data_IF_273368563550
#
_entry.id   IF_273368563550
#
_cell.length_a   1.000
_cell.length_b   1.000
_cell.length_c   1.000
_cell.angle_alpha   90.00
_cell.angle_beta   90.00
_cell.angle_gamma   90.00
#
_symmetry.space_group_name_H-M   'P 1'
#
loop_
_entity.id
_entity.type
_entity.pdbx_description
1 polymer ?
#
# COMPACT_ATOMS: atom_id res chain seq x y z
N UNK A 1 33.31 -57.49 -34.21
CA UNK A 1 34.12 -55.75 -34.15
C UNK A 1 33.20 -54.96 -34.67
N UNK A 2 32.48 -54.36 -34.06
CA UNK A 2 31.87 -53.08 -34.54
C UNK A 2 32.06 -52.14 -33.45
N UNK A 3 32.80 -51.15 -32.93
CA UNK A 3 32.82 -50.16 -31.78
C UNK A 3 31.81 -49.35 -32.10
N UNK A 4 31.32 -48.89 -31.26
CA UNK A 4 30.30 -47.66 -31.19
C UNK A 4 30.79 -46.70 -29.96
N UNK A 5 30.67 -45.76 -31.04
CA UNK A 5 31.26 -44.40 -29.95
C UNK A 5 29.98 -43.59 -29.66
N UNK A 6 29.74 -42.93 -28.24
CA UNK A 6 29.22 -42.39 -27.89
C UNK A 6 29.28 -41.46 -27.19
N UNK A 7 28.64 -40.30 -28.25
CA UNK A 7 29.21 -38.94 -28.21
C UNK A 7 28.28 -38.30 -26.76
N UNK A 8 28.99 -37.87 -26.22
CA UNK A 8 28.25 -37.38 -25.11
C UNK A 8 28.61 -35.71 -24.72
N UNK A 9 27.03 -35.26 -25.10
CA UNK A 9 26.66 -33.76 -25.56
C UNK A 9 26.95 -33.68 -24.17
N UNK A 10 27.90 -32.79 -23.86
CA UNK A 10 27.93 -31.42 -22.81
C UNK A 10 27.22 -30.62 -23.25
N UNK A 11 25.70 -30.36 -22.11
CA UNK A 11 25.03 -29.39 -22.41
C UNK A 11 25.71 -27.92 -21.54
N UNK A 12 26.25 -27.16 -22.18
CA UNK A 12 26.86 -26.14 -21.21
C UNK A 12 25.09 -25.16 -21.06
N UNK A 13 24.93 -24.74 -19.44
CA UNK A 13 24.08 -24.13 -19.13
C UNK A 13 24.59 -22.51 -18.87
N UNK A 14 23.90 -22.07 -20.32
CA UNK A 14 24.62 -20.50 -19.94
C UNK A 14 23.79 -19.91 -19.14
N UNK A 15 24.09 -19.66 -17.32
CA UNK A 15 23.61 -19.00 -16.58
C UNK A 15 23.66 -17.24 -17.46
N UNK A 16 22.79 -16.83 -17.58
CA UNK A 16 22.65 -15.36 -18.01
C UNK A 16 22.67 -14.55 -16.52
N UNK A 17 23.64 -14.16 -15.98
CA UNK A 17 23.50 -13.30 -15.12
C UNK A 17 23.06 -11.92 -15.69
N UNK A 18 22.32 -11.57 -15.91
CA UNK A 18 21.85 -9.74 -15.94
C UNK A 18 22.47 -9.09 -14.96
N UNK A 19 23.96 -8.95 -15.29
CA UNK A 19 25.26 -7.55 -15.23
C UNK A 19 24.04 -5.93 -15.11
N UNK A 20 24.15 -6.32 -13.48
CA UNK A 20 23.18 -4.76 -13.42
C UNK A 20 24.82 -3.99 -13.82
N UNK A 21 24.78 -3.07 -15.07
CA UNK A 21 25.16 -1.94 -15.99
C UNK A 21 26.72 -1.33 -14.99
N UNK A 22 27.69 -1.37 -14.96
CA UNK A 22 28.38 -0.68 -13.60
C UNK A 22 28.94 0.66 -14.15
N UNK A 23 27.89 1.44 -14.86
CA UNK A 23 28.05 2.30 -15.63
C UNK A 23 27.56 3.60 -14.38
N UNK A 24 27.18 3.63 -13.64
CA UNK A 24 27.04 4.12 -12.50
C UNK A 24 28.07 4.49 -11.66
N UNK A 25 28.71 3.89 -11.31
CA UNK A 25 30.17 4.35 -10.95
C UNK A 25 31.32 5.43 -11.43
N UNK A 26 31.23 6.55 -10.37
CA UNK A 26 32.32 7.47 -10.71
C UNK A 26 31.99 8.69 -11.49
N UNK A 27 30.76 9.32 -10.54
CA UNK A 27 30.76 10.89 -11.00
C UNK A 27 31.69 11.22 -10.23
N UNK A 28 32.17 12.26 -11.15
CA UNK A 28 33.36 12.95 -9.83
C UNK A 28 32.43 13.89 -8.94
N UNK A 29 33.89 14.36 -8.05
CA UNK A 29 33.10 15.27 -6.77
C UNK A 29 32.12 16.45 -7.05
N UNK A 30 32.78 17.25 -8.48
CA UNK A 30 32.29 18.05 -9.22
C UNK A 30 31.07 17.73 -9.30
N UNK A 31 30.67 16.66 -10.25
CA UNK A 31 29.22 16.09 -10.82
C UNK A 31 28.28 15.73 -9.43
N UNK A 32 28.76 15.28 -8.41
CA UNK A 32 29.00 14.92 -7.19
C UNK A 32 27.49 16.20 -6.69
N UNK A 33 28.59 17.21 -6.40
CA UNK A 33 28.41 18.71 -5.97
C UNK A 33 27.43 19.72 -6.66
N UNK A 34 27.66 19.47 -8.14
CA UNK A 34 26.70 19.95 -9.01
C UNK A 34 25.45 19.57 -8.89
N UNK A 35 24.83 18.14 -9.30
CA UNK A 35 23.73 16.78 -8.72
C UNK A 35 23.27 17.57 -7.14
N UNK A 36 23.84 17.75 -6.47
CA UNK A 36 23.60 17.96 -4.64
C UNK A 36 22.86 19.80 -4.75
N UNK A 37 23.16 20.37 -5.69
CA UNK A 37 22.68 21.60 -5.75
C UNK A 37 21.52 21.37 -6.63
N UNK A 38 21.06 20.39 -7.54
CA UNK A 38 20.26 20.44 -8.47
C UNK A 38 18.99 19.57 -7.97
N UNK A 39 18.54 19.04 -7.28
CA UNK A 39 17.67 18.43 -6.19
C UNK A 39 16.13 18.68 -7.02
N UNK A 40 15.78 19.58 -7.31
CA UNK A 40 14.77 19.65 -8.41
C UNK A 40 14.44 19.33 -9.39
N UNK A 41 15.29 18.32 -10.09
CA UNK A 41 15.84 18.01 -11.47
C UNK A 41 15.75 18.64 -12.72
N UNK A 42 16.35 19.96 -12.21
CA UNK A 42 16.24 21.29 -13.20
C UNK A 42 17.80 21.69 -12.88
N UNK A 43 18.64 22.99 -13.65
CA UNK A 43 19.80 23.75 -13.26
C UNK A 43 19.42 24.74 -12.65
N UNK A 44 20.04 24.88 -10.71
CA UNK A 44 19.78 25.43 -10.30
C UNK A 44 20.49 26.80 -10.30
N UNK A 45 21.64 27.15 -11.18
CA UNK A 45 21.68 28.55 -11.67
C UNK A 45 21.44 29.10 -12.48
N UNK A 46 20.48 28.68 -13.54
CA UNK A 46 19.54 28.92 -14.64
C UNK A 46 18.13 29.49 -13.75
N UNK A 47 17.73 28.69 -13.02
CA UNK A 47 16.17 28.63 -11.87
C UNK A 47 16.42 28.31 -10.53
N UNK A 48 16.30 29.70 -9.64
CA UNK A 48 16.36 29.15 -8.83
C UNK A 48 15.50 28.49 -7.50
N UNK A 49 14.31 27.77 -8.31
CA UNK A 49 13.09 26.77 -7.67
C UNK A 49 13.98 25.82 -7.86
N UNK A 50 15.03 25.33 -8.80
CA UNK A 50 15.85 24.01 -8.82
C UNK A 50 16.53 24.11 -7.66
N UNK A 51 16.71 25.02 -6.96
CA UNK A 51 18.07 24.83 -6.23
C UNK A 51 17.17 23.96 -4.72
N UNK A 52 17.90 23.31 -4.01
CA UNK A 52 17.21 22.24 -2.99
C UNK A 52 17.40 23.36 -1.44
N UNK A 53 17.71 24.34 -1.47
CA UNK A 53 17.21 25.30 -0.71
C UNK A 53 16.04 26.70 -0.60
N UNK A 54 15.78 26.58 -2.34
CA UNK A 54 14.84 27.39 -2.70
C UNK A 54 13.30 27.54 -1.85
N UNK A 55 13.21 28.95 -1.38
CA UNK A 55 11.61 29.28 -0.89
C UNK A 55 10.68 28.20 -1.61
N UNK A 56 9.89 27.24 -1.16
CA UNK A 56 8.43 27.07 -1.64
C UNK A 56 7.62 28.29 -2.34
N UNK A 57 7.89 28.26 -3.54
CA UNK A 57 6.56 29.31 -4.19
C UNK A 57 5.24 28.94 -3.95
N UNK A 58 4.76 27.91 -3.54
CA UNK A 58 3.46 27.56 -3.45
C UNK A 58 3.02 27.61 -1.55
N UNK A 59 1.58 27.54 -1.21
CA UNK A 59 1.61 27.25 -0.17
C UNK A 59 1.50 25.90 -0.01
N UNK A 60 1.50 25.15 1.76
CA UNK A 60 1.28 24.14 1.87
C UNK A 60 0.20 23.52 0.95
N UNK A 61 0.07 21.97 0.89
CA UNK A 61 -1.17 21.63 -0.22
C UNK A 61 -2.05 20.61 1.24
N UNK A 62 -3.22 20.86 1.46
CA UNK A 62 -4.17 20.52 2.04
C UNK A 62 -4.31 18.63 2.12
N UNK A 63 -3.25 18.07 1.48
CA UNK A 63 -3.07 16.55 1.29
C UNK A 63 -1.89 15.55 2.62
N UNK A 64 -2.11 14.77 2.35
CA UNK A 64 -1.20 13.67 3.16
C UNK A 64 -0.57 12.66 2.32
N UNK A 65 -0.98 12.55 0.51
CA UNK A 65 -0.12 12.08 -0.02
C UNK A 65 0.31 12.38 -0.88
N UNK A 66 1.63 11.94 -1.04
CA UNK A 66 3.19 12.28 -1.65
C UNK A 66 2.65 12.32 -3.09
N UNK A 67 1.85 11.75 -3.65
CA UNK A 67 1.67 11.81 -5.11
C UNK A 67 1.20 13.47 -5.70
N UNK A 68 0.26 13.51 -4.47
CA UNK A 68 -0.09 14.90 -4.98
C UNK A 68 0.56 16.15 -4.27
N UNK A 69 1.11 15.74 -3.87
CA UNK A 69 2.53 16.74 -2.94
C UNK A 69 3.76 17.27 -4.58
N UNK A 70 4.18 18.51 -4.80
CA UNK A 70 5.81 18.99 -4.69
C UNK A 70 6.91 18.45 -4.38
N UNK A 71 8.06 18.06 -5.36
CA UNK A 71 9.14 17.95 -4.28
C UNK A 71 9.52 18.86 -3.08
N UNK A 72 9.28 20.23 -3.12
CA UNK A 72 9.47 21.10 -2.30
C UNK A 72 8.16 20.82 -0.79
N UNK A 73 6.86 20.91 -0.95
CA UNK A 73 6.32 20.22 -0.14
C UNK A 73 6.37 19.46 0.02
N UNK A 74 6.96 18.07 -0.05
CA UNK A 74 7.70 16.78 0.29
C UNK A 74 9.14 17.63 1.65
N UNK A 75 9.70 17.69 1.27
CA UNK A 75 10.92 18.54 1.53
C UNK A 75 10.16 19.07 2.32
N UNK A 76 9.62 20.12 2.51
CA UNK A 76 9.57 21.16 3.60
C UNK A 76 8.35 20.44 4.83
N UNK A 77 7.72 19.51 4.54
CA UNK A 77 6.52 18.87 5.31
C UNK A 77 7.64 18.11 6.34
N UNK A 78 8.58 17.21 5.57
CA UNK A 78 9.95 16.28 6.12
C UNK A 78 10.73 17.46 7.34
N UNK A 79 10.92 18.58 6.88
CA UNK A 79 11.77 19.85 7.83
C UNK A 79 10.68 19.92 8.54
N UNK A 80 9.37 19.90 8.87
CA UNK A 80 8.48 20.21 9.37
C UNK A 80 7.88 19.04 10.74
N UNK A 81 8.88 17.85 10.72
CA UNK A 81 8.71 16.72 11.57
C UNK A 81 7.62 15.94 10.79
N UNK A 82 7.53 15.76 9.78
CA UNK A 82 6.65 14.91 9.06
C UNK A 82 7.43 13.18 8.25
N UNK A 83 7.93 12.65 9.39
CA UNK A 83 9.19 11.50 9.41
C UNK A 83 8.50 10.32 8.95
N UNK A 84 7.48 10.37 9.31
CA UNK A 84 7.01 8.73 9.12
C UNK A 84 6.51 8.45 7.63
N UNK A 85 6.11 7.78 7.04
CA UNK A 85 5.92 7.22 5.55
C UNK A 85 5.10 6.48 6.07
N UNK A 86 3.70 6.23 5.53
CA UNK A 86 2.90 4.90 5.38
C UNK A 86 2.67 4.46 3.78
N UNK A 87 3.31 3.24 3.82
CA UNK A 87 3.20 2.38 2.31
C UNK A 87 1.61 2.07 2.51
N UNK A 88 0.86 1.84 2.11
CA UNK A 88 -0.19 1.32 1.43
C UNK A 88 -0.55 0.37 0.30
N UNK A 89 -0.55 -1.31 0.65
CA UNK A 89 -1.02 -1.96 -0.13
C UNK A 89 -2.13 -2.68 -0.19
N UNK A 90 -2.42 -2.15 -2.00
CA UNK A 90 -3.93 -2.68 -2.29
C UNK A 90 -4.45 -4.03 -2.56
N UNK A 91 -4.60 -3.93 -4.20
CA UNK A 91 -5.16 -5.10 -4.86
C UNK A 91 -6.09 -5.04 -5.79
N UNK A 92 -6.26 -6.17 -6.70
CA UNK A 92 -6.92 -5.52 -8.12
C UNK A 92 -7.40 -7.49 -8.02
N UNK A 93 -9.10 -7.30 -7.55
CA UNK A 93 -9.25 -8.75 -7.36
C UNK A 93 -11.09 -8.44 -8.04
N UNK A 94 -11.70 -9.83 -7.85
CA UNK A 94 -13.09 -9.71 -8.05
C UNK A 94 -14.36 -9.37 -6.87
N UNK A 95 -14.93 -8.64 -7.24
CA UNK A 95 -15.74 -8.02 -5.73
C UNK A 95 -17.26 -8.61 -6.38
N UNK A 96 -17.95 -9.56 -6.48
CA UNK A 96 -19.30 -9.53 -6.90
C UNK A 96 -19.54 -8.70 -7.93
N UNK A 97 -20.59 -8.54 -8.46
CA UNK A 97 -20.77 -7.46 -10.10
C UNK A 97 -21.50 -5.84 -9.71
N UNK A 98 -21.32 -6.00 -8.53
CA UNK A 98 -21.47 -4.01 -8.32
C UNK A 98 -20.01 -3.61 -7.43
N UNK A 99 -18.81 -4.04 -7.18
CA UNK A 99 -17.96 -3.51 -6.90
C UNK A 99 -16.77 -3.33 -7.66
N UNK A 100 -16.25 -2.38 -8.09
CA UNK A 100 -15.08 -2.18 -9.09
C UNK A 100 -13.91 -3.04 -8.53
N UNK A 101 -13.08 -3.83 -9.34
CA UNK A 101 -12.05 -4.90 -9.18
C UNK A 101 -10.93 -4.34 -8.07
N UNK A 102 -10.74 -2.85 -8.54
CA UNK A 102 -9.50 -2.02 -7.01
C UNK A 102 -10.45 -1.65 -5.98
N UNK A 103 -11.30 -2.48 -5.25
CA UNK A 103 -11.70 -2.29 -4.02
C UNK A 103 -10.75 -1.78 -3.12
N UNK A 104 -9.65 -2.50 -2.68
CA UNK A 104 -8.62 -2.06 -2.18
C UNK A 104 -7.96 -0.95 -1.97
N UNK A 105 -7.92 -0.29 -3.28
CA UNK A 105 -7.36 0.43 -3.05
C UNK A 105 -7.94 2.27 -2.69
N UNK A 106 -9.37 1.67 -3.40
CA UNK A 106 -10.36 2.65 -2.47
C UNK A 106 -10.46 2.71 -0.90
N UNK A 107 -10.73 1.65 -0.62
CA UNK A 107 -10.86 1.45 0.96
C UNK A 107 -9.11 2.04 1.52
N UNK A 108 -8.34 1.90 0.82
CA UNK A 108 -6.85 2.28 1.52
C UNK A 108 -6.66 4.08 1.44
N UNK A 109 -7.34 4.47 0.20
CA UNK A 109 -7.15 5.48 0.10
C UNK A 109 -7.44 6.74 1.11
N UNK A 110 -8.79 5.99 1.85
CA UNK A 110 -9.73 7.09 2.92
C UNK A 110 -9.07 6.43 3.78
N UNK A 111 -8.83 5.71 4.66
CA UNK A 111 -8.25 4.84 5.43
C UNK A 111 -6.54 5.50 5.72
N UNK A 112 -5.79 5.32 4.87
CA UNK A 112 -4.60 6.12 4.93
C UNK A 112 -4.16 7.79 4.88
N UNK A 113 -5.53 8.27 4.40
CA UNK A 113 -5.57 9.77 4.85
C UNK A 113 -6.01 9.70 6.10
N UNK A 114 -7.03 9.13 6.74
CA UNK A 114 -7.26 9.25 7.80
C UNK A 114 -6.45 8.91 8.99
N UNK A 115 -5.62 8.16 8.51
CA UNK A 115 -4.16 7.45 9.89
C UNK A 115 -3.06 8.52 9.71
N UNK A 116 -2.78 8.97 8.33
CA UNK A 116 -1.47 9.89 8.53
C UNK A 116 -1.85 11.54 9.12
N UNK A 117 -3.24 11.56 8.64
CA UNK A 117 -3.81 12.84 9.29
C UNK A 117 -3.88 12.69 11.25
N UNK A 118 -4.51 11.92 11.12
CA UNK A 118 -4.17 11.46 12.89
C UNK A 118 -3.10 11.49 13.59
N UNK A 119 -1.94 10.81 12.76
CA UNK A 119 -0.77 10.64 13.61
C UNK A 119 -0.40 12.16 13.49
N UNK A 120 -0.66 13.07 12.28
CA UNK A 120 0.31 13.77 12.20
C UNK A 120 1.82 14.56 11.74
N UNK A 121 2.04 13.47 12.21
CA UNK A 121 3.89 13.68 12.22
C UNK A 121 3.98 12.17 10.35
N UNK A 122 2.73 11.48 9.58
CA UNK A 122 3.10 10.76 8.78
C UNK A 122 2.42 11.86 6.95
N UNK A 123 3.21 10.80 6.23
CA UNK A 123 2.54 11.37 4.93
C UNK A 123 2.41 10.24 4.01
N UNK A 124 1.59 9.84 3.46
CA UNK A 124 1.01 8.76 3.06
C UNK A 124 1.63 8.43 1.06
N UNK A 125 2.62 7.06 1.09
CA UNK A 125 3.53 7.09 -0.32
C UNK A 125 2.19 6.69 -1.22
N UNK A 126 2.12 6.66 -2.44
CA UNK A 126 1.35 6.07 -3.39
C UNK A 126 0.87 4.64 -3.57
N UNK A 127 -0.47 4.22 -3.40
CA UNK A 127 -1.25 3.42 -2.90
C UNK A 127 -0.11 2.39 -4.13
N UNK A 128 0.58 0.83 -3.23
CA UNK A 128 1.28 -0.32 -4.31
C UNK A 128 0.07 -1.40 -4.95
N UNK A 129 -1.00 -1.01 -5.98
CA UNK A 129 -1.84 -1.65 -6.53
C UNK A 129 -2.27 -3.11 -7.08
N UNK A 130 -0.96 -2.98 -7.15
CA UNK A 130 -0.56 -5.01 -7.80
C UNK A 130 0.03 -5.68 -7.06
N UNK A 131 -0.21 -6.63 -6.25
CA UNK A 131 -0.21 -7.83 -5.25
C UNK A 131 -0.06 -8.94 -6.06
N UNK A 132 0.37 -10.02 -4.63
CA UNK A 132 -0.31 -11.46 -5.00
C UNK A 132 -1.30 -11.58 -4.92
N UNK A 133 -2.26 -11.84 -5.92
CA UNK A 133 -3.99 -12.02 -6.01
C UNK A 133 -4.01 -13.62 -6.58
N UNK A 134 -3.03 -14.32 -6.56
CA UNK A 134 -2.70 -15.71 -6.96
C UNK A 134 -1.98 -16.33 -8.06
N UNK A 135 -1.86 -17.04 -8.60
CA UNK A 135 -0.61 -17.37 -9.36
C UNK A 135 -0.70 -16.75 -10.86
N UNK A 136 0.27 -16.31 -11.69
CA UNK A 136 0.19 -15.71 -12.75
C UNK A 136 0.24 -16.71 -13.67
N UNK A 137 0.72 -17.51 -13.50
CA UNK A 137 1.18 -18.67 -14.59
C UNK A 137 -0.23 -20.10 -14.69
N UNK A 138 -1.28 -19.89 -13.85
CA UNK A 138 -2.25 -20.22 -13.69
C UNK A 138 -3.19 -19.96 -12.86
N UNK A 139 -4.68 -20.29 -13.81
CA UNK A 139 -5.70 -19.36 -13.10
C UNK A 139 -6.35 -19.98 -11.67
N UNK A 140 -5.14 -19.56 -10.57
CA UNK A 140 -5.42 -19.77 -8.71
C UNK A 140 -6.04 -18.43 -8.53
N UNK A 141 -7.11 -18.88 -7.00
CA UNK A 141 -7.65 -18.05 -6.15
C UNK A 141 -8.23 -17.17 -7.19
N UNK A 142 -8.11 -15.41 -6.62
CA UNK A 142 -8.98 -14.38 -7.27
C UNK A 142 -8.53 -14.39 -8.89
N UNK A 143 -7.36 -14.99 -9.82
CA UNK A 143 -6.38 -15.21 -11.02
C UNK A 143 -7.57 -15.93 -11.62
N UNK A 144 -8.66 -16.51 -11.25
CA UNK A 144 -9.30 -17.49 -12.27
C UNK A 144 -10.53 -16.25 -12.64
N UNK A 145 -11.10 -14.96 -12.50
CA UNK A 145 -11.76 -14.15 -12.60
C UNK A 145 -11.12 -12.71 -13.09
N UNK A 146 -11.88 -12.69 -14.58
CA UNK A 146 -10.95 -11.66 -15.17
C UNK A 146 -10.84 -10.50 -14.76
N UNK A 147 -9.96 -9.26 -15.07
CA UNK A 147 -9.99 -8.08 -14.23
C UNK A 147 -8.81 -8.19 -13.18
N UNK A 148 -8.63 -9.44 -12.20
CA UNK A 148 -7.42 -9.61 -11.66
C UNK A 148 -6.25 -9.40 -12.23
N UNK A 149 -5.27 -8.69 -11.51
CA UNK A 149 -3.90 -8.61 -11.76
C UNK A 149 -3.20 -8.96 -10.86
N UNK A 150 -2.04 -9.84 -10.79
CA UNK A 150 -1.44 -10.45 -9.67
C UNK A 150 -0.07 -10.30 -9.98
N UNK A 151 0.84 -10.55 -9.04
CA UNK A 151 2.21 -10.28 -9.43
C UNK A 151 2.98 -11.69 -8.71
N UNK A 152 3.86 -12.08 -8.53
CA UNK A 152 4.85 -13.13 -7.64
C UNK A 152 5.22 -12.18 -6.40
N UNK A 153 5.41 -12.87 -5.78
CA UNK A 153 5.45 -12.52 -4.10
C UNK A 153 7.12 -12.33 -4.31
N UNK A 154 8.23 -12.57 -4.34
CA UNK A 154 9.29 -12.24 -4.71
C UNK A 154 9.42 -10.60 -5.21
N UNK A 155 8.88 -10.60 -6.45
CA UNK A 155 8.06 -9.48 -6.93
C UNK A 155 7.88 -7.93 -6.08
N UNK A 156 6.63 -8.45 -5.54
CA UNK A 156 6.39 -7.57 -4.61
C UNK A 156 6.91 -7.34 -3.36
N UNK A 157 7.90 -8.32 -2.65
CA UNK A 157 8.78 -8.22 -1.82
C UNK A 157 9.71 -6.90 -2.40
N UNK A 158 10.57 -7.50 -3.56
CA UNK A 158 11.31 -6.28 -4.65
C UNK A 158 10.94 -5.00 -4.29
N UNK A 159 9.34 -4.71 -4.61
CA UNK A 159 8.94 -3.43 -4.90
C UNK A 159 8.94 -2.70 -3.91
N UNK A 160 8.70 -3.22 -2.57
CA UNK A 160 8.54 -3.07 -1.27
C UNK A 160 9.38 -2.56 -0.75
N UNK A 161 10.67 -2.90 -1.13
CA UNK A 161 11.99 -2.98 -0.70
C UNK A 161 12.68 -1.83 -1.31
N UNK A 162 12.30 -1.46 -2.55
CA UNK A 162 12.60 -0.45 -3.40
C UNK A 162 12.47 0.75 -2.75
N UNK A 163 11.10 0.90 -2.40
CA UNK A 163 10.61 1.92 -2.11
C UNK A 163 10.68 2.23 -0.59
N UNK A 164 11.28 1.62 0.12
CA UNK A 164 11.60 1.79 1.73
C UNK A 164 12.94 2.08 2.02
N UNK A 165 14.02 1.75 1.04
CA UNK A 165 14.93 2.36 0.58
C UNK A 165 15.14 3.52 0.18
N UNK A 166 14.24 4.25 -1.15
CA UNK A 166 14.01 5.40 -1.49
C UNK A 166 13.81 6.43 -0.61
N UNK A 167 12.82 6.09 0.43
CA UNK A 167 12.37 6.78 1.59
C UNK A 167 12.83 7.20 2.13
N UNK A 168 14.25 6.03 2.72
CA UNK A 168 14.84 6.07 3.65
C UNK A 168 16.00 7.18 2.98
N UNK A 169 16.05 7.13 1.86
CA UNK A 169 17.61 8.11 1.46
C UNK A 169 16.82 9.79 1.41
N UNK A 170 15.49 9.71 1.48
CA UNK A 170 14.89 10.88 2.01
C UNK A 170 14.81 11.91 3.28
N UNK A 171 14.93 11.06 4.38
CA UNK A 171 15.18 11.10 5.64
C UNK A 171 13.98 10.69 6.13
N UNK A 172 13.16 9.58 5.98
CA UNK A 172 12.07 9.53 6.59
C UNK A 172 12.56 8.52 7.61
N UNK A 173 12.07 8.73 8.93
CA UNK A 173 13.01 7.59 10.36
C UNK A 173 11.61 6.53 10.56
N UNK A 174 10.71 6.68 10.28
CA UNK A 174 9.79 5.44 10.28
C UNK A 174 8.77 5.29 9.15
N UNK A 175 9.10 3.65 8.96
CA UNK A 175 8.34 3.29 7.43
C UNK A 175 7.32 2.27 7.82
N UNK A 176 6.01 2.51 7.51
CA UNK A 176 5.28 1.56 7.96
C UNK A 176 4.19 1.20 6.74
N UNK A 177 4.31 -0.23 6.93
CA UNK A 177 3.22 -0.78 5.95
C UNK A 177 1.84 -1.29 6.31
N UNK A 178 0.85 -1.08 5.74
CA UNK A 178 -0.33 -1.38 5.95
C UNK A 178 -1.03 -1.60 4.78
N UNK A 179 -1.78 -3.44 4.63
CA UNK A 179 -2.23 -4.13 3.71
C UNK A 179 -3.79 -4.62 3.75
N UNK A 180 -4.31 -4.03 2.61
CA UNK A 180 -5.87 -4.21 3.05
C UNK A 180 -6.47 -5.57 2.09
N UNK A 181 -5.27 -6.38 1.72
CA UNK A 181 -5.81 -8.21 1.38
C UNK A 181 -4.56 -8.83 2.18
N UNK A 182 -4.91 -10.09 2.42
CA UNK A 182 -4.76 -10.81 3.04
C UNK A 182 -3.28 -11.41 2.40
N UNK A 183 -3.35 -11.41 0.98
CA UNK A 183 -2.24 -11.87 0.36
C UNK A 183 -0.82 -11.03 0.24
N UNK A 184 -1.39 -10.01 0.95
CA UNK A 184 0.11 -8.76 1.38
C UNK A 184 0.64 -8.93 2.58
N UNK A 185 -0.37 -9.53 3.59
CA UNK A 185 0.49 -9.77 4.45
C UNK A 185 2.02 -10.22 5.12
N UNK A 186 2.16 -11.58 4.32
CA UNK A 186 3.40 -12.23 4.80
C UNK A 186 4.22 -11.46 3.88
N UNK A 187 4.27 -10.95 2.72
CA UNK A 187 5.70 -10.00 2.07
C UNK A 187 5.50 -8.76 2.64
N UNK A 188 4.66 -7.80 3.37
CA UNK A 188 5.50 -7.06 4.04
C UNK A 188 5.48 -7.11 5.59
N UNK A 189 5.51 -8.42 6.20
CA UNK A 189 6.19 -9.17 6.95
C UNK A 189 7.55 -9.15 6.78
N UNK A 190 7.73 -9.84 5.65
CA UNK A 190 8.80 -10.30 5.63
C UNK A 190 10.15 -9.03 5.10
N UNK A 191 9.39 -7.90 4.67
CA UNK A 191 10.29 -6.82 4.26
C UNK A 191 10.57 -5.80 5.54
N UNK A 192 9.83 -5.88 6.33
CA UNK A 192 9.60 -4.91 7.32
C UNK A 192 10.74 -5.77 8.37
N UNK A 193 11.09 -6.93 8.70
CA UNK A 193 11.76 -8.06 9.59
C UNK A 193 13.04 -7.90 8.76
N UNK A 194 13.24 -8.15 7.51
CA UNK A 194 14.52 -7.76 7.00
C UNK A 194 15.25 -6.59 7.21
N UNK A 195 14.39 -5.41 6.66
CA UNK A 195 14.78 -3.88 6.51
C UNK A 195 15.41 -3.68 8.12
N UNK A 196 14.62 -4.20 9.13
CA UNK A 196 14.78 -3.83 10.47
C UNK A 196 16.01 -3.91 10.71
N UNK A 197 16.26 -5.87 10.51
CA UNK A 197 17.45 -6.54 10.41
C UNK A 197 18.82 -5.70 9.49
N UNK A 198 18.75 -5.44 8.52
CA UNK A 198 19.77 -4.83 7.81
C UNK A 198 20.23 -3.13 8.36
N UNK A 199 18.91 -2.40 9.04
CA UNK A 199 19.52 -1.48 9.43
C UNK A 199 19.28 -0.51 10.63
N UNK A 200 19.57 -2.35 11.69
CA UNK A 200 19.35 -1.82 13.09
C UNK A 200 18.45 -1.25 13.19
N UNK A 201 16.90 -1.40 12.65
CA UNK A 201 15.91 -0.51 13.05
C UNK A 201 15.82 1.24 13.01
N UNK A 202 16.97 1.71 11.57
CA UNK A 202 17.19 3.15 11.53
C UNK A 202 17.30 2.98 10.23
N UNK A 203 16.18 3.74 9.52
CA UNK A 203 14.68 3.83 9.75
C UNK A 203 14.00 2.38 10.68
N UNK A 204 12.91 2.62 11.31
CA UNK A 204 12.44 1.66 11.87
C UNK A 204 11.34 1.07 10.42
N UNK A 205 11.09 0.18 10.71
CA UNK A 205 10.19 -0.48 9.34
C UNK A 205 9.10 -1.31 10.16
N UNK A 206 8.00 -1.07 10.17
CA UNK A 206 6.94 -1.74 10.85
C UNK A 206 6.31 -2.37 9.77
N UNK A 207 5.23 -3.49 9.93
CA UNK A 207 4.23 -4.26 9.28
C UNK A 207 3.11 -4.20 10.39
N UNK A 208 1.99 -3.61 10.12
CA UNK A 208 1.16 -2.93 10.59
C UNK A 208 -0.13 -3.93 10.18
N UNK A 209 -0.15 -5.42 10.90
CA UNK A 209 -0.89 -6.43 10.38
C UNK A 209 -2.68 -6.25 11.14
N UNK A 210 -2.78 -5.54 12.09
CA UNK A 210 -3.58 -5.06 12.76
C UNK A 210 -4.38 -4.11 12.08
N UNK A 211 -4.11 -3.56 11.08
CA UNK A 211 -5.00 -2.59 9.88
C UNK A 211 -6.24 -3.48 8.83
N UNK A 212 -5.72 -5.18 8.47
CA UNK A 212 -5.96 -5.73 8.27
C UNK A 212 -7.13 -6.58 9.21
N UNK A 213 -7.90 -5.72 9.61
CA UNK A 213 -8.97 -6.39 11.00
C UNK A 213 -10.46 -6.16 10.66
N UNK A 214 -11.02 -6.83 9.50
CA UNK A 214 -12.50 -6.56 9.19
C UNK A 214 -13.44 -7.17 10.54
N UNK A 215 -13.07 -8.66 10.88
CA UNK A 215 -13.91 -9.18 12.12
C UNK A 215 -13.97 -7.93 13.07
N UNK A 216 -12.87 -7.30 13.17
CA UNK A 216 -13.14 -6.00 14.69
C UNK A 216 -14.15 -4.77 14.02
N UNK A 217 -13.99 -4.78 12.92
CA UNK A 217 -14.74 -4.07 12.16
C UNK A 217 -16.61 -4.13 12.14
N UNK A 218 -16.49 -5.53 11.93
CA UNK A 218 -17.97 -5.77 11.92
C UNK A 218 -18.06 -5.95 13.29
N UNK A 219 -17.49 -6.64 14.25
CA UNK A 219 -17.56 -6.58 16.19
C UNK A 219 -18.07 -5.27 16.22
N UNK A 220 -17.30 -4.37 15.81
CA UNK A 220 -17.86 -2.91 16.55
C UNK A 220 -19.41 -2.10 15.47
N UNK A 221 -19.34 -2.68 14.23
CA UNK A 221 -20.63 -2.15 13.79
C UNK A 221 -21.79 -3.19 13.83
N UNK A 222 -21.43 -4.25 14.24
CA UNK A 222 -22.62 -5.35 14.32
C UNK A 222 -23.90 -5.38 14.74
N UNK A 223 -23.67 -3.98 15.78
CA UNK A 223 -25.70 -3.61 16.09
C UNK A 223 -26.41 -2.69 14.81
N UNK A 224 -25.36 -1.72 14.53
CA UNK A 224 -25.43 -0.98 13.25
C UNK A 224 -25.61 -1.39 11.60
N UNK A 225 -24.97 -2.61 11.62
CA UNK A 225 -24.24 -3.03 10.14
C UNK A 225 -25.16 -4.80 10.35
N UNK A 226 -26.59 -5.40 10.35
CA UNK A 226 -26.94 -6.23 10.73
C UNK A 226 -27.04 -7.22 8.90
N UNK A 227 -25.87 -7.45 9.05
CA UNK A 227 -25.92 -8.64 7.78
C UNK A 227 -26.36 -9.91 8.33
N UNK A 228 -27.12 -10.55 7.40
CA UNK A 228 -27.90 -12.21 7.22
C UNK A 228 -26.42 -13.25 6.68
N UNK A 229 -26.59 -14.14 7.32
CA UNK A 229 -25.67 -15.28 7.17
C UNK A 229 -25.34 -15.89 5.45
N UNK A 230 -26.71 -15.77 4.40
CA UNK A 230 -26.19 -15.94 3.57
C UNK A 230 -25.30 -15.09 2.26
N UNK A 231 -24.25 -14.43 2.40
CA UNK A 231 -23.81 -13.63 1.59
C UNK A 231 -24.60 -13.57 0.66
N UNK A 232 -23.73 -11.86 -0.55
CA UNK A 232 -24.57 -11.80 -2.06
C UNK A 232 -23.45 -12.28 -2.44
N UNK A 233 -22.34 -12.44 -2.25
CA UNK A 233 -21.33 -12.63 -3.26
C UNK A 233 -19.50 -12.84 -2.39
N UNK A 234 -18.77 -13.17 -3.24
CA UNK A 234 -17.81 -12.60 -2.96
C UNK A 234 -17.13 -11.13 -2.98
N UNK A 235 -17.19 -11.16 -1.43
CA UNK A 235 -16.11 -9.39 -0.98
C UNK A 235 -17.45 -8.30 -0.92
N UNK A 236 -18.01 -8.53 -1.81
CA UNK A 236 -19.85 -7.70 -1.78
C UNK A 236 -20.32 -7.68 -0.03
N UNK A 237 -19.47 -7.07 0.55
CA UNK A 237 -20.41 -6.80 2.19
C UNK A 237 -20.33 -5.71 2.62
N UNK A 238 -21.20 -5.09 3.70
CA UNK A 238 -21.60 -3.81 3.55
C UNK A 238 -20.60 -3.31 4.17
N UNK A 239 -19.78 -3.47 5.01
CA UNK A 239 -18.13 -2.49 5.79
C UNK A 239 -17.85 -2.67 4.54
N UNK A 240 -16.84 -3.01 3.71
CA UNK A 240 -16.31 -2.57 2.28
C UNK A 240 -16.94 -1.96 1.39
N UNK A 241 -17.84 -2.06 1.40
CA UNK A 241 -18.91 -1.43 0.42
C UNK A 241 -19.19 -0.14 1.17
N UNK A 242 -19.27 0.29 2.74
CA UNK A 242 -19.50 1.62 2.84
C UNK A 242 -18.03 2.34 2.87
N UNK A 243 -17.02 1.65 3.01
CA UNK A 243 -15.63 1.88 2.93
C UNK A 243 -15.41 2.73 1.79
N UNK A 244 -15.72 1.59 0.46
CA UNK A 244 -15.41 2.02 -0.88
C UNK A 244 -16.45 3.08 -1.37
N UNK A 245 -17.57 3.13 -0.64
CA UNK A 245 -18.55 4.69 -0.95
C UNK A 245 -18.15 5.69 -0.16
N UNK A 246 -17.77 5.73 0.74
CA UNK A 246 -17.00 7.10 1.52
C UNK A 246 -15.62 7.56 0.57
N UNK A 247 -15.06 7.13 -0.65
CA UNK A 247 -14.08 7.61 -1.20
C UNK A 247 -14.65 7.69 -2.61
N UNK A 248 -15.34 6.67 -2.96
CA UNK A 248 -15.94 7.41 -4.27
C UNK A 248 -16.97 6.58 -4.18
N UNK A 249 -18.27 7.18 -3.98
CA UNK A 249 -19.98 5.73 -4.49
C UNK A 249 -19.92 5.56 -6.07
N UNK A 250 -19.50 5.74 -7.20
CA UNK A 250 -19.14 5.28 -8.20
C UNK A 250 -18.54 3.60 -7.88
N UNK A 251 -17.31 3.56 -7.08
CA UNK A 251 -16.82 2.23 -7.17
C UNK A 251 -17.55 1.18 -6.72
N UNK A 252 -18.86 1.28 -5.80
CA UNK A 252 -19.68 0.46 -5.65
C UNK A 252 -21.12 0.55 -6.75
N UNK A 253 -21.23 0.74 -7.79
CA UNK A 253 -21.98 1.09 -8.28
C UNK A 253 -23.20 1.76 -7.98
N UNK A 254 -23.18 2.84 -7.13
CA UNK A 254 -24.16 3.26 -6.24
C UNK A 254 -25.85 3.50 -6.93
N UNK A 255 -25.68 4.22 -7.64
CA UNK A 255 -26.61 5.17 -8.32
C UNK A 255 -27.03 3.42 -9.72
N UNK A 256 -26.62 2.80 -9.97
CA UNK A 256 -27.06 1.71 -10.83
C UNK A 256 -27.50 0.41 -9.69
N UNK A 257 -26.92 0.39 -8.76
CA UNK A 257 -27.60 -0.49 -7.37
C UNK A 257 -29.05 -0.25 -7.14
N UNK A 258 -29.27 0.94 -7.24
CA UNK A 258 -30.59 1.57 -6.89
C UNK A 258 -31.56 1.63 -7.67
N UNK A 259 -31.36 2.28 -9.14
CA UNK A 259 -32.23 1.88 -10.07
C UNK A 259 -32.62 0.38 -10.52
N UNK A 260 -31.57 -0.75 -10.11
CA UNK A 260 -31.66 -1.97 -10.30
C UNK A 260 -32.58 -2.60 -9.15
N UNK A 261 -32.79 -2.05 -7.98
CA UNK A 261 -33.10 -2.43 -6.74
C UNK A 261 -32.30 -3.58 -6.10
N UNK A 262 -31.13 -3.24 -6.56
CA UNK A 262 -30.22 -4.16 -6.07
C UNK A 262 -29.19 -3.16 -4.45
N UNK A 263 -30.10 -2.49 -4.06
CA UNK A 263 -29.00 -1.77 -2.82
C UNK A 263 -29.63 -2.25 -1.56
N UNK A 264 -29.40 -3.70 -1.30
CA UNK A 264 -29.47 -4.22 -0.10
C UNK A 264 -27.99 -5.19 -0.36
N UNK A 265 -27.43 -5.69 0.88
CA UNK A 265 -26.30 -6.76 0.53
C UNK A 265 -26.37 -7.11 1.81
N UNK A 266 -26.72 -7.99 2.12
CA UNK A 266 -26.25 -9.60 3.14
C UNK A 266 -27.65 -8.97 3.89
N UNK A 267 -28.74 -8.56 3.27
CA UNK A 267 -29.92 -8.19 4.55
C UNK A 267 -29.92 -6.13 5.04
N UNK A 268 -27.92 -5.88 4.30
CA UNK A 268 -28.11 -4.69 4.75
C UNK A 268 -28.50 -3.39 3.88
N UNK A 269 -29.26 -2.28 4.08
CA UNK A 269 -30.21 -1.85 2.96
C UNK A 269 -28.75 -0.69 2.60
N UNK A 270 -28.59 0.04 1.76
CA UNK A 270 -27.84 0.91 1.08
C UNK A 270 -28.33 2.06 0.19
N UNK A 271 -30.13 2.36 0.73
CA UNK A 271 -31.03 2.45 -0.14
C UNK A 271 -30.54 4.48 0.55
N UNK A 272 -30.58 4.45 1.58
CA UNK A 272 -29.91 5.76 2.21
C UNK A 272 -28.65 6.35 2.40
N UNK A 273 -28.43 7.13 1.63
CA UNK A 273 -26.81 7.48 1.29
C UNK A 273 -26.55 8.73 2.30
N UNK A 274 -27.80 9.59 3.30
CA UNK A 274 -27.00 10.07 4.23
C UNK A 274 -26.69 8.81 5.27
N UNK A 275 -27.03 8.23 5.65
CA UNK A 275 -26.78 7.03 6.70
C UNK A 275 -25.70 5.97 6.13
N UNK A 276 -25.53 5.78 4.99
CA UNK A 276 -24.11 5.67 4.38
C UNK A 276 -23.52 6.27 4.94
N UNK A 277 -23.03 7.42 4.43
CA UNK A 277 -21.34 8.19 4.52
C UNK A 277 -21.39 8.28 5.83
N UNK A 278 -22.55 8.19 6.87
CA UNK A 278 -22.49 8.57 8.31
C UNK A 278 -21.52 7.23 8.62
N UNK A 279 -22.25 6.02 8.29
CA UNK A 279 -21.72 5.00 8.23
C UNK A 279 -20.23 4.51 8.55
N UNK A 280 -20.02 5.29 7.04
CA UNK A 280 -18.71 5.00 6.39
C UNK A 280 -17.59 5.89 7.55
N UNK A 281 -18.28 6.93 7.46
CA UNK A 281 -17.17 7.81 8.69
C UNK A 281 -16.95 7.34 9.63
N UNK A 282 -17.59 6.46 10.30
CA UNK A 282 -17.36 5.77 11.59
C UNK A 282 -16.71 4.75 11.36
N UNK A 283 -17.15 3.85 10.29
CA UNK A 283 -15.89 2.66 9.93
C UNK A 283 -14.27 3.18 9.68
N UNK A 284 -14.27 4.25 9.58
CA UNK A 284 -13.05 4.59 8.94
C UNK A 284 -12.18 5.62 10.19
N UNK A 285 -13.21 5.93 11.23
CA UNK A 285 -12.72 6.35 12.25
C UNK A 285 -12.19 5.32 13.33
N UNK A 286 -12.99 4.17 13.48
CA UNK A 286 -12.71 3.05 14.61
C UNK A 286 -11.57 2.49 13.75
N UNK A 287 -11.36 2.19 12.61
CA UNK A 287 -10.39 1.01 11.81
C UNK A 287 -8.69 2.21 11.82
N UNK A 288 -9.35 3.28 11.92
CA UNK A 288 -7.93 4.28 12.11
C UNK A 288 -7.52 4.76 13.70
N UNK A 289 -8.22 4.59 14.43
CA UNK A 289 -8.13 4.21 16.22
C UNK A 289 -7.06 3.31 16.00
N UNK A 290 -8.12 1.44 15.81
CA UNK A 290 -7.14 0.35 16.24
C UNK A 290 -6.15 0.71 15.04
N UNK A 291 -5.65 0.93 14.00
CA UNK A 291 -4.61 1.12 13.50
C UNK A 291 -3.26 1.69 14.35
N UNK A 292 -3.62 3.20 14.57
CA UNK A 292 -2.57 3.91 15.79
C UNK A 292 -2.32 3.34 17.04
N UNK A 293 -3.12 2.79 17.64
CA UNK A 293 -2.91 1.81 18.91
C UNK A 293 -1.98 0.67 18.46
N UNK A 294 -2.24 -0.27 17.25
CA UNK A 294 -1.49 -1.38 17.29
C UNK A 294 0.36 0.23 16.28
N UNK A 295 0.37 0.89 15.85
CA UNK A 295 1.32 1.43 15.15
C UNK A 295 2.37 2.01 16.54
N UNK A 296 1.42 2.74 17.35
CA UNK A 296 2.02 2.97 19.08
C UNK A 296 2.91 1.77 19.68
N UNK A 297 2.38 0.78 19.80
CA UNK A 297 2.42 -0.17 20.41
C UNK A 297 3.60 -0.76 19.88
N UNK A 298 3.44 -1.22 18.33
CA UNK A 298 4.61 -1.31 17.39
C UNK A 298 6.21 -0.79 17.75
N UNK A 299 5.82 0.55 17.82
CA UNK A 299 6.73 1.44 17.98
C UNK A 299 7.56 1.51 19.88
N UNK A 300 6.68 1.02 20.57
CA UNK A 300 7.39 0.94 21.88
C UNK A 300 7.86 -0.24 22.14
N UNK A 301 7.83 -1.33 21.14
CA UNK A 301 8.35 -2.47 21.07
C UNK A 301 9.45 -2.73 20.20
N UNK A 302 10.26 -1.39 19.57
CA UNK A 302 11.04 -1.11 18.62
C UNK A 302 10.58 -2.29 17.21
N UNK A 303 9.57 -2.42 16.94
CA UNK A 303 9.23 -3.35 15.82
C UNK A 303 9.29 -4.32 15.81
N UNK A 304 9.34 -4.92 17.20
CA UNK A 304 9.04 -6.44 17.69
C UNK A 304 7.81 -6.54 18.15
N UNK A 305 7.03 -6.53 17.22
CA UNK A 305 5.40 -7.02 17.82
C UNK A 305 5.67 -8.93 17.73
N UNK A 306 5.25 -9.72 18.61
CA UNK A 306 4.69 -10.78 18.58
C UNK A 306 3.59 -11.39 17.91
N UNK A 307 4.06 -12.31 17.12
CA UNK A 307 2.94 -12.75 15.76
C UNK A 307 2.05 -13.05 17.05
N UNK A 308 0.95 -13.39 16.07
CA UNK A 308 -0.77 -13.00 16.20
C UNK A 308 -0.59 -14.35 16.82
N UNK A 309 -1.16 -14.41 17.62
CA UNK A 309 -2.25 -16.28 18.11
C UNK A 309 -2.58 -16.61 16.44
N UNK A 310 -2.06 -17.65 16.35
CA UNK A 310 -2.96 -18.29 15.11
C UNK A 310 -4.13 -19.14 15.59
N UNK A 311 -4.94 -18.82 15.41
CA UNK A 311 -6.35 -18.68 15.47
C UNK A 311 -6.34 -20.50 15.14
N UNK A 312 -7.09 -21.50 16.03
CA UNK A 312 -7.33 -22.32 15.86
C UNK A 312 -8.31 -23.12 14.36
#
# INVERSE_FOLDING_TARGET
MKASLVLAALILTASSVIAQNPQTAQQSDSARAANARNRGGGNCDRNAYNCVDAKNPLPAPNTVWMEEMTWMDVRDALAAGKTTAIIPTGGMEPNGPWLVTGKHNYVLQANCDAIARKLGNALCAPIVKFVPEGNIERKTSHMASPGTISMREETFRAILTDIAHSLRQHGFKTIIYIGDSGGNQAGQRYVADSLNKLWNADPMVLHIQDYYTYNKVGEYMGKKIVEDSAGDGLHDDPIITLNMFATDPKSVRYEERVRAKKATINGFSLADRTKNTELAKEIIQYRTQYTIDAINKSIANKGTLPAPARTP
#
